data_IF_543124364332
#
_entry.id   IF_543124364332
#
_cell.length_a   1.000
_cell.length_b   1.000
_cell.length_c   1.000
_cell.angle_alpha   90.00
_cell.angle_beta   90.00
_cell.angle_gamma   90.00
#
_symmetry.space_group_name_H-M   'P 1'
#
loop_
_entity.id
_entity.type
_entity.pdbx_description
1 polymer ?
#
# COMPACT_ATOMS: atom_id res chain seq x y z
N UNK A 1 -4.97 -11.47 15.32
CA UNK A 1 -5.43 -12.33 13.80
C UNK A 1 -5.58 -11.16 12.68
N UNK A 2 -4.94 -11.93 11.64
CA UNK A 2 -5.14 -11.06 10.17
C UNK A 2 -3.64 -10.23 9.91
N UNK A 3 -2.56 -11.55 9.14
CA UNK A 3 -2.38 -10.92 7.70
C UNK A 3 -0.94 -12.21 7.54
N UNK A 4 -2.26 -13.57 6.89
CA UNK A 4 -1.53 -14.54 6.24
C UNK A 4 -0.25 -14.00 5.21
N UNK A 5 1.05 -14.02 5.16
CA UNK A 5 1.87 -14.27 4.08
C UNK A 5 1.73 -15.25 3.55
N UNK A 6 0.96 -15.47 2.08
CA UNK A 6 1.66 -16.56 0.87
C UNK A 6 2.85 -16.67 1.12
N UNK A 7 3.05 -18.30 1.56
CA UNK A 7 4.11 -18.71 0.96
C UNK A 7 4.90 -18.46 -0.62
N UNK A 8 5.81 -18.05 -0.69
CA UNK A 8 6.22 -18.39 -2.72
C UNK A 8 6.11 -19.43 -2.60
N UNK A 9 5.56 -20.15 -3.32
CA UNK A 9 5.71 -21.44 -4.20
C UNK A 9 5.12 -21.18 -5.69
N UNK A 10 5.76 -21.92 -6.38
CA UNK A 10 5.76 -21.81 -8.01
C UNK A 10 5.15 -21.53 -9.13
N UNK A 11 3.92 -21.09 -8.60
CA UNK A 11 2.17 -20.91 -9.48
C UNK A 11 1.95 -19.77 -9.00
N UNK A 12 1.76 -18.91 -9.27
CA UNK A 12 1.46 -17.06 -8.81
C UNK A 12 0.11 -17.26 -9.74
N UNK A 13 -1.08 -18.00 -9.37
CA UNK A 13 -2.32 -17.78 -9.15
C UNK A 13 -2.18 -15.85 -8.96
N UNK A 14 -2.55 -14.89 -9.89
CA UNK A 14 -2.75 -13.61 -10.28
C UNK A 14 -3.41 -13.61 -8.29
N UNK A 15 -2.84 -12.34 -7.70
CA UNK A 15 -3.56 -12.06 -6.18
C UNK A 15 -4.61 -11.85 -6.61
N UNK A 16 -5.35 -11.97 -5.54
CA UNK A 16 -7.16 -11.17 -5.90
C UNK A 16 -7.11 -9.63 -6.46
N UNK A 17 -5.90 -8.77 -6.04
CA UNK A 17 -5.59 -7.47 -6.25
C UNK A 17 -6.62 -6.72 -4.95
N UNK A 18 -6.56 -7.51 -3.69
CA UNK A 18 -7.45 -7.09 -2.69
C UNK A 18 -5.59 -6.21 -1.76
N UNK A 19 -4.80 -6.66 -2.08
CA UNK A 19 -3.86 -5.82 -1.53
C UNK A 19 -3.86 -4.11 -1.38
N UNK A 20 -3.88 -3.85 -3.20
CA UNK A 20 -4.10 -2.31 -3.11
C UNK A 20 -5.08 -1.79 -2.36
N UNK A 21 -6.28 -2.30 -2.20
CA UNK A 21 -7.46 -1.85 -1.63
C UNK A 21 -7.82 -1.97 -0.14
N UNK A 22 -6.99 -2.71 0.26
CA UNK A 22 -6.49 -2.68 2.03
C UNK A 22 -5.67 -1.98 2.38
N UNK A 23 -4.53 -1.24 1.80
CA UNK A 23 -3.58 -0.70 1.78
C UNK A 23 -4.16 0.99 1.84
N UNK A 24 -5.19 1.27 0.73
CA UNK A 24 -6.12 2.31 0.24
C UNK A 24 -7.30 2.48 1.65
N UNK A 25 -7.71 1.75 2.07
CA UNK A 25 -9.01 2.21 2.98
C UNK A 25 -7.69 2.46 4.26
N UNK A 26 -6.95 1.58 4.93
CA UNK A 26 -5.97 1.92 5.71
C UNK A 26 -5.07 3.77 5.71
N UNK A 27 -4.81 3.86 4.64
CA UNK A 27 -4.17 5.21 4.44
C UNK A 27 -5.22 6.72 4.14
N UNK A 28 -6.33 5.86 3.99
CA UNK A 28 -7.28 7.11 3.46
C UNK A 28 -7.88 7.11 4.76
N UNK A 29 -8.48 6.23 6.17
CA UNK A 29 -8.41 6.25 7.30
C UNK A 29 -7.60 7.29 8.37
N UNK A 30 -6.61 7.09 7.88
CA UNK A 30 -5.54 7.85 8.64
C UNK A 30 -5.60 9.11 7.96
N UNK A 31 -6.25 9.70 6.87
CA UNK A 31 -6.11 11.25 6.52
C UNK A 31 -5.20 11.16 5.26
N UNK A 32 -4.37 10.23 4.92
CA UNK A 32 -3.89 10.30 3.61
C UNK A 32 -4.09 10.05 2.77
N UNK A 33 -2.94 9.91 1.79
CA UNK A 33 -3.68 9.44 0.28
C UNK A 33 -2.37 8.55 -0.36
N UNK A 34 -2.96 7.25 -1.14
CA UNK A 34 -2.06 6.63 -2.29
C UNK A 34 -2.09 6.30 -3.27
N UNK A 35 -0.95 6.38 -3.75
CA UNK A 35 -1.08 6.38 -6.08
C UNK A 35 -0.03 4.97 -5.89
N UNK A 36 -0.28 4.54 -7.12
CA UNK A 36 0.54 3.46 -7.87
C UNK A 36 0.57 3.85 -9.47
N UNK A 37 1.73 3.85 -9.32
CA UNK A 37 1.90 4.14 -10.85
C UNK A 37 2.87 3.27 -11.74
N UNK A 38 3.95 2.83 -12.63
CA UNK A 38 4.36 2.81 -13.26
C UNK A 38 6.24 3.58 -12.99
N UNK A 39 6.95 2.70 -12.75
CA UNK A 39 8.51 3.36 -12.69
C UNK A 39 8.39 3.88 -13.83
N UNK A 40 9.17 5.38 -14.06
CA UNK A 40 9.41 5.87 -15.06
C UNK A 40 11.10 5.80 -15.52
N UNK A 41 11.91 5.11 -14.57
CA UNK A 41 13.17 4.77 -15.13
C UNK A 41 13.35 3.21 -15.71
N UNK A 42 12.46 2.46 -15.51
CA UNK A 42 12.62 1.01 -15.23
C UNK A 42 11.47 0.28 -15.03
N UNK A 43 11.63 -1.00 -15.51
CA UNK A 43 10.23 -1.91 -15.39
C UNK A 43 10.30 -1.87 -14.09
N UNK A 44 9.23 -2.18 -13.25
CA UNK A 44 8.57 -1.92 -11.75
C UNK A 44 7.23 -1.31 -11.69
N UNK A 45 7.25 -1.18 -10.31
CA UNK A 45 6.03 -0.42 -10.34
C UNK A 45 6.21 0.97 -8.99
N UNK A 46 5.63 2.02 -8.52
CA UNK A 46 6.29 2.88 -7.60
C UNK A 46 4.94 3.17 -7.04
N UNK A 47 4.57 3.01 -5.52
CA UNK A 47 3.78 3.39 -4.90
C UNK A 47 4.14 4.35 -4.09
N UNK A 48 3.37 5.24 -4.02
CA UNK A 48 3.50 6.41 -3.06
C UNK A 48 2.21 7.03 -2.34
N UNK A 49 3.19 7.11 -0.93
CA UNK A 49 2.11 7.18 0.41
C UNK A 49 2.22 8.59 0.44
N UNK A 50 1.35 8.90 1.34
CA UNK A 50 1.08 10.56 1.60
C UNK A 50 -0.10 10.67 3.02
N UNK A 51 1.33 11.31 3.86
CA UNK A 51 0.75 10.60 5.16
C UNK A 51 0.01 12.67 5.86
N UNK A 52 -0.44 13.02 6.70
CA UNK A 52 -0.56 14.18 7.25
C UNK A 52 0.48 13.94 8.48
N UNK A 53 1.51 14.87 8.61
CA UNK A 53 2.44 14.93 9.56
C UNK A 53 1.69 14.90 11.18
N UNK A 54 1.99 14.39 11.95
CA UNK A 54 1.79 14.26 13.74
C UNK A 54 1.89 15.86 13.90
N UNK A 55 1.16 16.21 14.35
CA UNK A 55 1.17 17.74 15.10
C UNK A 55 1.46 17.60 16.87
N UNK A 56 2.85 17.53 16.94
CA UNK A 56 3.63 17.19 18.08
C UNK A 56 3.09 18.58 19.11
N UNK A 57 2.09 18.09 19.94
CA UNK A 57 1.66 18.41 21.07
C UNK A 57 1.05 20.36 21.14
N UNK A 58 0.42 20.65 20.42
CA UNK A 58 -0.66 21.80 21.02
C UNK A 58 -1.27 21.57 22.12
N UNK A 59 -0.60 21.52 23.48
CA UNK A 59 -0.77 21.32 24.87
C UNK A 59 0.29 22.57 25.38
#
# INVERSE_FOLDING_TARGET
>A
DMFYRVRKTDQVRAGTGLGLAIARGFVEALGGTIAAANRPDRVGADFTIRLPIAQEGLS
#
